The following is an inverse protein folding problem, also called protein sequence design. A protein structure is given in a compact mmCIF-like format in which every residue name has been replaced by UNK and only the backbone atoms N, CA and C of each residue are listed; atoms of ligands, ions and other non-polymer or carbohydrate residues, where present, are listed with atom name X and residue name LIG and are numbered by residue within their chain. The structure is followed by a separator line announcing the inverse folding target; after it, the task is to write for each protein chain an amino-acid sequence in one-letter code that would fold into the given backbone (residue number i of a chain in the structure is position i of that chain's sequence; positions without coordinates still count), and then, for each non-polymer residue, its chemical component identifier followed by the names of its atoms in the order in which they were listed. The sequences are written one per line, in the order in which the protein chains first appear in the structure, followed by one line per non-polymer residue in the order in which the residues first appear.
data_IF_941281252686
#
_entry.id   IF_941281252686
#
_cell.length_a   1.000
_cell.length_b   1.000
_cell.length_c   1.000
_cell.angle_alpha   90.00
_cell.angle_beta   90.00
_cell.angle_gamma   90.00
#
_symmetry.space_group_name_H-M   'P 1'
#
loop_
_entity.id
_entity.type
_entity.pdbx_description
1 polymer ?
#
# COMPACT_ATOMS: atom_id res chain seq x y z
N UNK A 1 52.79 -70.96 -23.72
CA UNK A 1 52.82 -70.65 -22.25
C UNK A 1 52.17 -69.53 -21.87
N UNK A 2 51.61 -69.67 -20.60
CA UNK A 2 50.11 -68.27 -20.48
C UNK A 2 50.57 -66.97 -20.16
N UNK A 3 49.44 -66.36 -20.23
CA UNK A 3 49.42 -65.01 -19.84
C UNK A 3 48.91 -64.69 -18.34
N UNK A 4 49.44 -64.00 -17.33
CA UNK A 4 48.62 -63.98 -16.14
C UNK A 4 47.65 -62.73 -16.16
N UNK A 5 46.82 -63.41 -15.93
CA UNK A 5 45.52 -62.49 -15.43
C UNK A 5 45.43 -61.46 -14.89
N UNK A 6 45.11 -59.99 -15.35
CA UNK A 6 45.12 -59.00 -14.91
C UNK A 6 44.26 -58.63 -12.66
N UNK A 7 45.07 -58.21 -12.27
CA UNK A 7 44.92 -58.00 -11.04
C UNK A 7 43.40 -57.41 -10.87
N UNK A 8 42.52 -57.61 -10.45
CA UNK A 8 41.40 -56.49 -10.26
C UNK A 8 41.41 -55.73 -8.68
N UNK A 9 41.72 -54.70 -8.81
CA UNK A 9 41.89 -53.57 -7.65
C UNK A 9 40.67 -53.38 -7.45
N UNK A 10 39.84 -53.85 -6.35
CA UNK A 10 38.46 -53.42 -6.04
C UNK A 10 38.62 -52.21 -5.56
N UNK A 11 38.07 -51.12 -6.30
CA UNK A 11 38.05 -49.37 -5.62
C UNK A 11 37.37 -49.72 -4.22
N UNK A 12 37.55 -49.80 -3.55
CA UNK A 12 37.32 -49.69 -2.02
C UNK A 12 36.73 -48.24 -2.13
N UNK A 13 35.44 -47.79 -1.81
CA UNK A 13 34.69 -47.01 -2.28
C UNK A 13 34.85 -46.84 -0.62
N UNK A 14 35.91 -45.60 -0.20
CA UNK A 14 35.93 -45.30 1.47
C UNK A 14 34.95 -44.29 1.19
N UNK A 15 33.78 -44.68 2.08
CA UNK A 15 32.66 -44.55 2.67
C UNK A 15 33.71 -43.50 3.86
N UNK A 16 33.10 -42.07 3.16
CA UNK A 16 34.07 -41.28 4.03
C UNK A 16 33.41 -40.98 5.83
N UNK A 17 34.38 -40.86 6.50
CA UNK A 17 34.53 -40.82 7.80
C UNK A 17 33.41 -40.35 8.67
N UNK A 18 32.47 -41.21 8.95
CA UNK A 18 31.64 -40.12 9.89
C UNK A 18 31.73 -39.87 11.13
N UNK A 19 31.79 -39.07 11.37
CA UNK A 19 31.41 -38.05 12.75
C UNK A 19 33.07 -37.34 13.50
N UNK A 20 33.16 -36.33 12.44
CA UNK A 20 33.86 -35.44 13.13
C UNK A 20 33.71 -34.10 12.25
N UNK A 21 32.17 -33.73 12.06
CA UNK A 21 31.80 -32.63 11.93
C UNK A 21 29.89 -32.58 12.36
N UNK A 22 29.46 -31.62 13.31
CA UNK A 22 28.67 -32.23 14.06
C UNK A 22 26.85 -31.71 13.38
N UNK A 23 26.77 -33.06 12.25
CA UNK A 23 25.67 -33.00 11.88
C UNK A 23 24.32 -33.16 12.37
N UNK A 24 24.44 -33.54 13.73
CA UNK A 24 23.39 -33.60 14.94
C UNK A 24 23.47 -32.26 15.27
N UNK A 25 23.75 -31.14 15.49
CA UNK A 25 23.95 -29.89 16.04
C UNK A 25 23.57 -28.99 14.49
N UNK A 26 24.03 -29.40 13.15
CA UNK A 26 23.71 -28.74 12.10
C UNK A 26 22.25 -28.42 11.84
N UNK A 27 21.22 -29.99 12.13
CA UNK A 27 20.38 -30.42 11.82
C UNK A 27 19.09 -29.71 13.22
N UNK A 28 19.62 -29.75 14.18
CA UNK A 28 18.99 -28.92 15.37
C UNK A 28 19.45 -27.39 14.86
N UNK A 29 20.22 -26.88 14.68
CA UNK A 29 20.47 -25.53 14.40
C UNK A 29 19.75 -25.43 12.64
N UNK A 30 19.57 -25.81 11.97
CA UNK A 30 18.72 -25.56 10.39
C UNK A 30 17.25 -26.12 11.00
N UNK A 31 16.56 -26.40 11.97
CA UNK A 31 15.54 -26.54 12.50
C UNK A 31 15.39 -25.14 13.19
N UNK A 32 16.01 -24.77 13.72
CA UNK A 32 15.86 -23.53 15.05
C UNK A 32 15.76 -22.64 14.03
N UNK A 33 16.24 -22.32 12.91
CA UNK A 33 16.31 -21.28 11.94
C UNK A 33 15.30 -21.07 10.73
N UNK A 34 14.55 -22.58 10.90
CA UNK A 34 13.37 -22.95 10.06
C UNK A 34 12.14 -22.19 10.77
N UNK A 35 12.07 -22.82 12.00
CA UNK A 35 11.20 -22.36 13.03
C UNK A 35 11.06 -20.80 13.43
N UNK A 36 12.40 -20.23 13.50
CA UNK A 36 12.27 -18.74 13.88
C UNK A 36 12.49 -17.75 12.41
N UNK A 37 12.80 -18.60 11.43
CA UNK A 37 12.12 -17.87 10.07
C UNK A 37 10.50 -18.24 9.59
N UNK A 38 10.30 -19.60 9.94
CA UNK A 38 8.61 -19.66 9.48
C UNK A 38 8.29 -18.80 10.76
N UNK A 39 8.22 -18.29 12.23
CA UNK A 39 7.78 -17.45 12.88
C UNK A 39 7.69 -16.09 12.61
N UNK A 40 8.90 -15.53 11.94
CA UNK A 40 9.39 -14.50 11.57
C UNK A 40 8.32 -13.70 10.53
N UNK A 41 8.43 -14.72 9.16
CA UNK A 41 7.88 -14.88 8.23
C UNK A 41 6.19 -14.63 8.45
N UNK A 42 5.99 -15.74 9.09
CA UNK A 42 3.96 -15.77 9.31
C UNK A 42 3.63 -14.29 10.37
N UNK A 43 4.52 -13.84 11.25
CA UNK A 43 4.54 -12.79 11.58
C UNK A 43 4.10 -11.45 11.20
N UNK A 44 5.06 -11.13 9.76
CA UNK A 44 5.48 -9.88 8.91
C UNK A 44 4.42 -9.99 7.90
N UNK A 45 3.94 -11.55 7.75
CA UNK A 45 2.45 -11.15 7.16
C UNK A 45 1.44 -11.09 7.47
N UNK A 46 1.22 -11.41 9.18
CA UNK A 46 0.27 -10.74 9.82
C UNK A 46 0.19 -9.67 10.19
N UNK A 47 1.62 -8.90 10.52
CA UNK A 47 1.82 -7.24 10.17
C UNK A 47 1.17 -6.65 8.84
N UNK A 48 1.50 -7.14 7.44
CA UNK A 48 1.30 -6.80 6.42
C UNK A 48 -0.34 -6.49 6.21
N UNK A 49 -0.99 -8.10 6.57
CA UNK A 49 -2.31 -8.10 6.67
C UNK A 49 -2.74 -7.35 7.65
N UNK A 50 -2.91 -6.84 8.71
CA UNK A 50 -3.07 -5.63 9.49
C UNK A 50 -3.41 -4.23 9.10
N UNK A 51 -1.83 -4.49 8.61
CA UNK A 51 -1.86 -2.73 7.82
C UNK A 51 -3.19 -2.39 6.85
N UNK A 52 -2.94 -3.66 5.79
CA UNK A 52 -3.68 -3.53 4.68
C UNK A 52 -4.99 -3.55 4.97
N UNK A 53 -5.59 -4.28 6.05
CA UNK A 53 -7.11 -4.03 6.03
C UNK A 53 -7.65 -2.80 6.87
N UNK A 54 -6.64 -2.44 7.65
CA UNK A 54 -6.40 -1.05 8.55
C UNK A 54 -7.12 0.51 7.80
N UNK A 55 -5.99 0.26 6.57
CA UNK A 55 -5.60 1.21 5.45
C UNK A 55 -6.69 1.11 4.42
N UNK A 56 -7.73 0.29 4.14
CA UNK A 56 -8.87 -0.18 3.04
C UNK A 56 -10.08 0.41 4.23
N UNK A 57 -10.43 0.64 5.32
CA UNK A 57 -11.75 -0.06 5.91
C UNK A 57 -12.30 1.57 6.33
N UNK A 58 -11.65 2.68 5.73
CA UNK A 58 -12.56 3.65 6.27
C UNK A 58 -12.09 4.78 5.81
N UNK A 59 -13.19 4.98 4.45
CA UNK A 59 -13.23 5.88 3.91
C UNK A 59 -14.84 6.47 3.29
N UNK A 60 -15.59 6.44 5.17
CA UNK A 60 -17.00 6.38 4.60
C UNK A 60 -17.60 7.74 3.78
N UNK A 61 -16.66 8.73 2.92
CA UNK A 61 -16.87 9.24 2.36
C UNK A 61 -15.72 9.32 1.11
N UNK A 62 -16.09 9.17 -0.08
CA UNK A 62 -14.93 8.77 -1.33
C UNK A 62 -15.11 9.61 -2.22
N UNK A 63 -14.28 10.15 -2.71
CA UNK A 63 -14.28 11.18 -3.60
C UNK A 63 -13.80 11.05 -4.65
N UNK A 64 -14.03 12.24 -6.05
CA UNK A 64 -13.13 11.69 -7.33
C UNK A 64 -13.19 13.33 -8.10
N UNK A 65 -11.97 13.35 -8.27
CA UNK A 65 -12.28 14.53 -8.98
C UNK A 65 -12.26 14.28 -10.96
N UNK A 66 -13.48 14.61 -11.33
CA UNK A 66 -13.53 14.17 -12.40
C UNK A 66 -12.96 15.36 -13.36
N UNK A 67 -13.23 16.48 -13.19
CA UNK A 67 -12.32 17.56 -14.02
C UNK A 67 -12.04 19.00 -13.42
N UNK A 68 -10.80 19.38 -13.66
CA UNK A 68 -10.50 20.44 -13.18
C UNK A 68 -10.76 21.91 -14.36
N UNK A 69 -11.03 23.08 -14.27
CA UNK A 69 -10.80 24.19 -15.05
C UNK A 69 -10.42 25.02 -14.33
N UNK A 70 -9.27 26.03 -14.68
CA UNK A 70 -8.69 27.35 -14.16
C UNK A 70 -9.45 28.42 -15.17
N UNK A 71 -10.51 29.11 -14.40
CA UNK A 71 -11.29 30.09 -14.98
C UNK A 71 -10.95 31.47 -14.82
N UNK A 72 -9.86 31.93 -13.81
CA UNK A 72 -9.06 33.20 -13.31
C UNK A 72 -7.60 32.66 -12.82
N UNK A 73 -6.70 33.88 -13.01
CA UNK A 73 -5.65 33.69 -12.06
C UNK A 73 -5.61 33.41 -10.22
N UNK A 74 -7.30 34.10 -9.85
CA UNK A 74 -7.62 33.71 -8.38
C UNK A 74 -8.62 32.82 -8.00
N UNK A 75 -9.04 32.10 -8.82
CA UNK A 75 -9.69 30.52 -9.35
C UNK A 75 -10.31 29.74 -10.12
N UNK A 76 -9.70 28.72 -9.53
CA UNK A 76 -10.45 27.44 -10.35
C UNK A 76 -11.20 26.73 -9.51
N UNK A 77 -12.40 25.42 -10.83
CA UNK A 77 -13.40 25.37 -10.42
C UNK A 77 -12.80 23.38 -10.56
N UNK A 78 -13.39 22.92 -10.23
CA UNK A 78 -13.44 21.45 -9.85
C UNK A 78 -14.44 20.87 -9.65
N UNK A 79 -14.78 19.71 -10.71
CA UNK A 79 -16.30 18.51 -10.46
C UNK A 79 -15.37 17.89 -9.67
N UNK A 80 -16.28 17.18 -8.94
CA UNK A 80 -16.41 16.86 -7.57
C UNK A 80 -17.35 15.64 -7.95
N UNK A 81 -17.21 14.44 -7.91
CA UNK A 81 -18.12 13.06 -7.63
C UNK A 81 -17.62 12.73 -6.50
N UNK A 82 -18.98 12.61 -5.24
CA UNK A 82 -18.48 12.39 -3.86
C UNK A 82 -19.94 11.04 -4.13
N UNK A 83 -19.49 10.00 -3.04
CA UNK A 83 -19.67 9.23 -2.65
C UNK A 83 -19.90 8.98 -1.26
N UNK A 84 -21.20 8.62 -0.43
CA UNK A 84 -21.07 8.59 0.76
C UNK A 84 -22.44 7.61 1.12
N UNK A 85 -22.56 7.62 2.81
CA UNK A 85 -23.53 7.10 3.02
C UNK A 85 -24.67 8.45 2.64
N UNK A 86 -25.85 7.92 2.67
CA UNK A 86 -27.07 8.77 2.49
C UNK A 86 -27.34 9.74 4.28
N UNK A 87 -27.01 9.10 5.13
CA UNK A 87 -27.31 9.48 6.52
C UNK A 87 -25.66 10.05 7.31
N UNK A 88 -24.66 10.14 6.48
CA UNK A 88 -23.35 10.72 6.88
C UNK A 88 -23.28 12.01 6.22
N UNK A 89 -22.35 12.88 6.77
CA UNK A 89 -22.03 14.47 6.27
C UNK A 89 -20.68 14.30 6.06
N UNK A 90 -20.08 14.84 5.32
CA UNK A 90 -18.40 14.71 4.97
C UNK A 90 -18.17 16.09 4.51
N UNK A 91 -16.62 16.13 4.55
CA UNK A 91 -16.29 17.17 3.89
C UNK A 91 -15.04 17.03 2.83
N UNK A 92 -14.83 17.10 1.68
CA UNK A 92 -13.69 17.06 0.59
C UNK A 92 -12.19 18.20 0.90
N UNK A 93 -11.34 18.10 1.24
CA UNK A 93 -9.84 18.74 0.99
C UNK A 93 -9.42 19.05 -0.58
N UNK A 94 -9.60 20.46 -1.27
CA UNK A 94 -9.09 20.40 -2.67
C UNK A 94 -7.59 21.25 -2.56
N UNK A 95 -6.91 20.43 -3.07
CA UNK A 95 -5.67 22.00 -3.27
C UNK A 95 -5.23 22.18 -4.64
N UNK A 96 -5.07 23.51 -4.74
CA UNK A 96 -4.82 24.44 -6.37
C UNK A 96 -3.12 24.22 -6.19
N UNK A 97 -1.96 23.91 -7.37
CA UNK A 97 -1.54 24.33 -8.13
C UNK A 97 -1.06 24.66 -8.46
N UNK A 98 0.11 25.69 -9.06
CA UNK A 98 1.23 26.66 -9.89
C UNK A 98 1.70 25.49 -10.64
N UNK A 99 2.26 26.40 -11.95
CA UNK A 99 3.22 25.58 -12.64
C UNK A 99 4.35 25.15 -12.13
N UNK A 100 4.50 25.86 -11.58
CA UNK A 100 6.08 25.31 -10.36
C UNK A 100 5.80 23.93 -9.44
N UNK A 101 4.27 23.72 -9.42
CA UNK A 101 3.61 23.01 -8.68
C UNK A 101 3.61 23.57 -6.65
N UNK A 102 3.15 24.80 -6.54
CA UNK A 102 3.46 25.36 -5.49
C UNK A 102 2.03 25.49 -5.27
N UNK A 103 1.51 25.07 -3.99
CA UNK A 103 -0.13 25.22 -3.39
C UNK A 103 0.02 26.70 -3.73
N UNK A 104 -1.06 27.38 -4.44
CA UNK A 104 -1.94 28.43 -4.72
C UNK A 104 -3.22 28.72 -4.26
N UNK A 105 -3.98 27.61 -3.41
CA UNK A 105 -4.98 27.53 -2.96
C UNK A 105 -5.61 26.19 -2.45
N UNK A 106 -6.20 26.02 -1.11
CA UNK A 106 -6.86 25.05 -0.21
C UNK A 106 -8.05 25.24 -0.11
N UNK A 107 -8.80 24.35 -0.06
CA UNK A 107 -10.30 24.67 0.39
C UNK A 107 -10.79 22.98 0.93
N UNK A 108 -12.02 23.43 2.27
CA UNK A 108 -12.85 21.94 2.11
C UNK A 108 -14.01 22.46 1.85
N UNK A 109 -14.82 21.56 1.01
CA UNK A 109 -16.01 21.20 0.62
C UNK A 109 -16.95 20.65 1.45
N UNK A 110 -17.86 20.82 1.79
CA UNK A 110 -18.99 20.04 3.30
C UNK A 110 -19.88 19.79 1.66
N UNK A 111 -20.35 18.02 2.33
CA UNK A 111 -21.24 17.49 1.28
C UNK A 111 -22.33 16.85 2.77
N UNK A 112 -23.07 17.94 2.82
CA UNK A 112 -24.23 17.30 4.31
C UNK A 112 -25.59 16.76 3.52
N UNK A 113 -25.56 16.71 2.34
CA UNK A 113 -27.00 16.35 1.42
C UNK A 113 -27.40 15.05 1.25
N UNK A 114 -28.56 14.74 2.08
CA UNK A 114 -29.01 13.69 2.42
C UNK A 114 -29.14 12.53 0.99
N UNK A 115 -28.27 12.07 0.20
CA UNK A 115 -27.81 11.45 -1.29
C UNK A 115 -26.50 10.56 -1.11
N UNK A 116 -26.48 9.17 -1.65
CA UNK A 116 -25.16 8.60 -1.78
C UNK A 116 -24.17 9.16 -2.69
N UNK A 117 -24.93 9.23 -3.47
CA UNK A 117 -23.86 10.17 -4.83
C UNK A 117 -24.17 11.85 -4.82
N UNK A 118 -23.09 12.57 -4.76
CA UNK A 118 -22.93 14.20 -5.14
C UNK A 118 -22.33 14.47 -6.37
N UNK A 119 -22.78 15.50 -7.60
CA UNK A 119 -22.36 15.60 -8.76
C UNK A 119 -22.02 16.80 -8.66
N UNK A 120 -21.27 17.66 -8.34
CA UNK A 120 -21.19 19.07 -8.06
C UNK A 120 -19.47 20.06 -8.55
N UNK A 121 -19.70 21.09 -9.41
CA UNK A 121 -18.82 22.26 -9.49
C UNK A 121 -18.32 22.68 -8.48
N UNK A 122 -17.39 23.06 -8.05
CA UNK A 122 -16.91 23.83 -6.83
C UNK A 122 -15.73 24.45 -6.97
N UNK A 123 -16.25 25.65 -6.56
CA UNK A 123 -14.85 27.01 -7.19
C UNK A 123 -14.27 26.85 -5.63
N UNK A 124 -12.89 27.19 -5.96
CA UNK A 124 -11.54 27.28 -5.12
C UNK A 124 -11.01 28.69 -5.66
N UNK A 125 -11.36 29.47 -4.22
CA UNK A 125 -10.39 30.71 -4.95
C UNK A 125 -8.64 30.26 -4.89
N UNK A 126 -7.52 31.30 -5.75
CA UNK A 126 -6.62 30.81 -5.47
C UNK A 126 -6.01 32.57 -5.50
N UNK A 127 -4.34 32.60 -4.42
CA UNK A 127 -3.50 33.16 -4.50
C UNK A 127 -2.72 33.63 -5.88
N UNK A 128 -2.70 32.69 -6.68
CA UNK A 128 -2.11 33.22 -8.25
C UNK A 128 -2.73 32.06 -8.95
N UNK A 129 -2.60 32.57 -10.34
CA UNK A 129 -2.77 31.31 -11.19
C UNK A 129 -2.28 29.63 -10.89
N UNK A 130 -3.30 28.65 -10.92
CA UNK A 130 -3.19 27.37 -11.01
C UNK A 130 -3.42 27.00 -12.14
N UNK A 131 -2.45 26.12 -12.39
CA UNK A 131 -2.82 25.26 -13.72
C UNK A 131 -3.17 23.57 -13.05
N UNK A 132 -2.97 23.14 -11.95
CA UNK A 132 -3.57 21.88 -11.65
C UNK A 132 -4.57 22.23 -10.66
N UNK A 133 -5.61 20.96 -10.28
CA UNK A 133 -6.38 21.00 -8.87
C UNK A 133 -6.39 19.57 -8.84
N UNK A 134 -6.06 19.30 -7.37
CA UNK A 134 -6.34 18.28 -6.74
C UNK A 134 -7.03 17.40 -5.51
N UNK A 135 -7.51 16.59 -5.90
CA UNK A 135 -8.41 15.76 -4.87
C UNK A 135 -7.44 15.48 -3.75
N UNK A 136 -7.64 15.87 -1.53
CA UNK A 136 -6.29 15.34 -1.05
C UNK A 136 -6.82 14.09 0.04
N UNK A 137 -8.17 14.23 0.04
CA UNK A 137 -8.86 13.02 0.80
C UNK A 137 -9.93 13.88 0.86
N UNK A 138 -11.20 12.70 1.25
CA UNK A 138 -12.77 13.21 2.35
C UNK A 138 -12.18 12.65 3.26
N UNK A 139 -12.98 12.93 4.29
CA UNK A 139 -13.29 12.47 5.45
C UNK A 139 -14.57 12.96 5.74
N UNK A 140 -15.06 11.44 6.80
CA UNK A 140 -16.51 11.28 7.25
C UNK A 140 -16.71 12.23 8.67
N UNK A 141 -18.07 12.75 8.63
CA UNK A 141 -17.80 14.02 10.22
C UNK A 141 -18.49 11.90 11.53
N UNK A 142 -18.97 11.06 10.64
CA UNK A 142 -18.82 9.51 11.77
C UNK A 142 -17.56 9.36 11.92
N UNK A 143 -16.95 9.62 12.77
CA UNK A 143 -15.82 9.28 12.97
C UNK A 143 -15.28 7.78 13.04
N UNK A 144 -13.97 6.99 12.77
CA UNK A 144 -13.76 5.55 12.46
C UNK A 144 -15.25 4.87 13.19
N UNK A 145 -15.90 3.69 12.27
CA UNK A 145 -17.39 3.35 12.85
C UNK A 145 -16.41 2.04 13.52
N UNK A 146 -16.40 2.13 15.15
CA UNK A 146 -15.70 1.25 16.03
C UNK A 146 -16.95 -0.29 15.83
#
# INVERSE_FOLDING_TARGET
MPAPKGTIMTAVREAAPEGRYGRTEDQRADRKLKIIGSVLGVGLLGVIVWIGFGYIGDQGVSGELIKSKIVSDTRAEAHLEVRKDRESGGYCTLRALSEDGAEVGRKDFRFDQAVDRVDQVVALRTASRATAVELMGCTTDKGPSS
#
